data_IF_084279399020
#
_entry.id   IF_084279399020
#
_cell.length_a   1.000
_cell.length_b   1.000
_cell.length_c   1.000
_cell.angle_alpha   90.00
_cell.angle_beta   90.00
_cell.angle_gamma   90.00
#
_symmetry.space_group_name_H-M   'P 1'
#
loop_
_entity.id
_entity.type
_entity.pdbx_description
1 polymer ?
#
# COMPACT_ATOMS: atom_id res chain seq x y z
N UNK A 1 5.94 -7.12 19.22
CA UNK A 1 6.07 -6.38 18.24
C UNK A 1 4.90 -5.39 17.75
N UNK A 2 5.15 -4.04 18.10
CA UNK A 2 4.64 -2.97 18.77
C UNK A 2 3.40 -3.46 17.10
N UNK A 3 2.47 -2.74 17.03
CA UNK A 3 1.05 -2.30 16.68
C UNK A 3 1.82 -1.63 15.34
N UNK A 4 2.29 -0.38 15.40
CA UNK A 4 3.05 0.68 14.10
C UNK A 4 4.03 -0.70 13.52
N UNK A 5 4.22 -1.28 13.79
CA UNK A 5 5.42 -1.96 12.85
C UNK A 5 4.49 -3.37 11.90
N UNK A 6 3.20 -3.73 12.81
CA UNK A 6 2.44 -4.61 11.95
C UNK A 6 1.78 -3.91 10.48
N UNK A 7 1.16 -2.30 11.43
CA UNK A 7 0.88 -1.50 10.23
C UNK A 7 1.77 -1.04 8.98
N UNK A 8 3.13 -0.93 9.33
CA UNK A 8 3.54 -0.55 8.30
C UNK A 8 3.97 -2.17 7.52
N UNK A 9 4.07 -2.77 8.03
CA UNK A 9 3.92 -4.40 7.32
C UNK A 9 2.80 -4.46 6.14
N UNK A 10 1.69 -4.43 6.73
CA UNK A 10 0.38 -4.58 6.06
C UNK A 10 0.50 -3.60 4.59
N UNK A 11 0.87 -2.24 5.32
CA UNK A 11 0.88 -1.61 3.95
C UNK A 11 1.82 -2.15 2.89
N UNK A 12 2.79 -2.60 2.99
CA UNK A 12 3.71 -2.92 2.15
C UNK A 12 3.20 -4.17 1.80
N UNK A 13 2.71 -4.88 2.15
CA UNK A 13 1.87 -6.35 1.47
C UNK A 13 0.60 -5.83 0.36
N UNK A 14 0.13 -4.68 0.90
CA UNK A 14 -1.22 -4.01 -0.09
C UNK A 14 -0.14 -3.28 -1.42
N UNK A 15 0.84 -2.35 -0.91
CA UNK A 15 1.51 -1.85 -2.20
C UNK A 15 2.27 -2.98 -3.35
N UNK A 16 2.74 -4.23 -2.53
CA UNK A 16 3.03 -5.12 -3.62
C UNK A 16 1.73 -5.71 -4.54
N UNK A 17 0.78 -5.79 -3.59
CA UNK A 17 -0.66 -6.12 -4.82
C UNK A 17 -1.26 -5.12 -5.42
N UNK A 18 -1.15 -3.61 -4.84
CA UNK A 18 -1.72 -3.09 -5.67
C UNK A 18 -0.49 -2.65 -7.17
N UNK A 19 0.26 -3.16 -7.07
CA UNK A 19 1.71 -2.84 -7.86
C UNK A 19 1.64 -3.72 -8.96
N UNK A 20 1.12 -4.92 -8.90
CA UNK A 20 0.89 -6.25 -9.20
C UNK A 20 -0.40 -6.16 -10.47
N UNK A 21 -1.43 -5.59 -9.63
CA UNK A 21 -2.68 -4.77 -10.20
C UNK A 21 -2.67 -3.88 -11.61
N UNK A 22 -1.87 -2.55 -11.20
CA UNK A 22 -1.53 -1.98 -11.71
C UNK A 22 -0.34 -2.36 -12.65
N UNK A 23 0.15 -2.82 -13.04
CA UNK A 23 1.11 -3.18 -13.97
C UNK A 23 0.65 -4.55 -14.89
N UNK A 24 -0.03 -5.55 -14.50
CA UNK A 24 -0.27 -6.52 -14.99
C UNK A 24 -1.69 -6.75 -15.62
N UNK A 25 -2.41 -5.90 -15.35
CA UNK A 25 -3.70 -5.85 -15.94
C UNK A 25 -3.76 -5.13 -17.19
N UNK A 26 -4.94 -5.28 -17.99
CA UNK A 26 -4.79 -4.84 -19.53
C UNK A 26 -6.09 -3.89 -19.11
N UNK A 27 -6.67 -4.22 -18.67
CA UNK A 27 -8.20 -3.53 -18.13
C UNK A 27 -7.70 -2.17 -17.69
N UNK A 28 -8.79 -0.95 -18.29
CA UNK A 28 -8.60 0.32 -17.89
C UNK A 28 -8.73 0.30 -16.51
N UNK A 29 -9.93 -0.46 -16.42
CA UNK A 29 -10.82 0.01 -14.80
C UNK A 29 -9.61 -0.76 -13.87
N UNK A 30 -8.92 -1.80 -14.20
CA UNK A 30 -8.16 -2.61 -12.89
C UNK A 30 -7.12 -1.48 -12.82
N UNK A 31 -6.32 -1.21 -13.76
CA UNK A 31 -5.13 -0.14 -13.66
C UNK A 31 -5.28 1.24 -12.57
N UNK A 32 -6.55 1.79 -13.25
CA UNK A 32 -6.84 2.47 -12.39
C UNK A 32 -7.37 2.32 -10.83
N UNK A 33 -7.70 1.23 -10.53
CA UNK A 33 -8.24 0.59 -8.89
C UNK A 33 -6.60 0.29 -9.02
N UNK A 34 -5.96 -0.80 -9.18
CA UNK A 34 -4.22 -0.72 -8.71
C UNK A 34 -3.49 0.52 -8.27
N UNK A 35 -3.80 1.60 -9.43
CA UNK A 35 -3.41 2.87 -8.88
C UNK A 35 -3.92 3.75 -7.53
N UNK A 36 -5.25 3.88 -7.33
CA UNK A 36 -5.96 3.77 -6.40
C UNK A 36 -5.51 3.09 -4.84
N UNK A 37 -5.47 2.01 -5.36
CA UNK A 37 -4.73 1.13 -4.08
C UNK A 37 -3.17 1.79 -3.67
N UNK A 38 -2.60 2.00 -4.66
CA UNK A 38 -1.37 2.21 -4.06
C UNK A 38 -1.17 3.98 -3.22
N UNK A 39 -1.88 4.25 -3.94
CA UNK A 39 -2.03 5.96 -3.06
C UNK A 39 -2.65 5.61 -1.60
N UNK A 40 -3.69 4.71 -1.42
CA UNK A 40 -3.96 4.15 -0.16
C UNK A 40 -2.91 3.10 0.94
N UNK A 41 -2.21 2.56 0.25
CA UNK A 41 -1.56 1.71 0.87
C UNK A 41 0.22 2.80 1.17
N UNK A 42 0.23 3.43 0.22
CA UNK A 42 1.07 5.26 0.39
C UNK A 42 0.75 5.38 1.91
N UNK A 43 -0.47 5.92 2.06
CA UNK A 43 -1.09 6.49 3.14
C UNK A 43 -0.81 6.03 4.65
N UNK A 44 -0.89 4.59 4.19
CA UNK A 44 -0.91 3.83 5.61
C UNK A 44 0.33 3.63 5.84
N UNK A 45 1.49 3.54 5.06
CA UNK A 45 2.68 3.67 5.01
C UNK A 45 2.97 4.90 5.63
N UNK A 46 2.90 6.03 5.79
CA UNK A 46 3.22 7.11 5.66
C UNK A 46 2.51 7.81 7.37
N UNK A 47 1.45 6.66 7.60
CA UNK A 47 1.28 6.96 9.27
C UNK A 47 1.73 5.87 10.09
N UNK A 48 1.79 4.57 9.82
CA UNK A 48 3.07 3.43 10.17
C UNK A 48 4.46 4.34 10.72
N UNK A 49 4.92 4.90 10.09
CA UNK A 49 6.24 5.46 9.86
C UNK A 49 6.00 6.67 10.73
N UNK A 50 4.95 7.72 10.36
CA UNK A 50 5.16 9.13 11.32
C UNK A 50 4.86 8.67 12.65
N UNK A 51 3.78 7.48 13.32
CA UNK A 51 3.61 7.08 14.04
C UNK A 51 5.07 6.31 14.83
N UNK A 52 5.64 5.26 14.25
CA UNK A 52 6.86 4.67 14.43
C UNK A 52 8.08 5.52 14.23
N UNK A 53 7.99 7.39 14.77
CA UNK A 53 9.58 7.92 15.14
C UNK A 53 10.13 7.46 16.15
N UNK A 54 11.24 7.31 16.02
CA UNK A 54 11.80 6.95 16.96
C UNK A 54 11.96 8.22 18.55
#
# INVERSE_FOLDING_TARGET
MDRYKFSALIGTVIMGIGSFMGCLAENPLFINLGNGLLIVSIFVMIYGYSKWQP
#
